data_IF_880329139562
#
_entry.id   IF_880329139562
#
_cell.length_a   1.000
_cell.length_b   1.000
_cell.length_c   1.000
_cell.angle_alpha   90.00
_cell.angle_beta   90.00
_cell.angle_gamma   90.00
#
_symmetry.space_group_name_H-M   'P 1'
#
loop_
_entity.id
_entity.type
_entity.pdbx_description
1 polymer ?
#
# COMPACT_ATOMS: atom_id res chain seq x y z
N UNK A 1 15.63 -4.18 18.26
CA UNK A 1 14.57 -2.99 17.82
C UNK A 1 13.31 -3.72 17.44
N UNK A 2 12.31 -3.08 18.11
CA UNK A 2 11.28 -4.49 18.28
C UNK A 2 10.43 -4.45 17.07
N UNK A 3 10.18 -5.81 16.52
CA UNK A 3 9.95 -5.88 14.89
C UNK A 3 8.32 -4.87 14.50
N UNK A 4 7.92 -5.11 15.58
CA UNK A 4 6.58 -4.30 15.16
C UNK A 4 6.99 -2.52 14.99
N UNK A 5 7.80 -1.87 15.56
CA UNK A 5 8.20 -1.12 15.65
C UNK A 5 8.96 -0.54 13.86
N UNK A 6 9.67 -1.57 13.58
CA UNK A 6 10.39 -1.29 12.32
C UNK A 6 9.47 -1.47 11.12
N UNK A 7 8.49 -2.54 10.99
CA UNK A 7 7.50 -2.58 10.09
C UNK A 7 6.58 -1.63 10.41
N UNK A 8 6.36 -0.84 11.42
CA UNK A 8 5.73 0.43 11.35
C UNK A 8 6.56 1.50 10.59
N UNK A 9 7.64 1.83 10.67
CA UNK A 9 8.74 2.83 10.34
C UNK A 9 8.93 2.50 8.79
N UNK A 10 9.17 1.32 8.40
CA UNK A 10 9.18 0.50 6.92
C UNK A 10 7.80 1.48 6.18
N UNK A 11 6.51 1.30 6.49
CA UNK A 11 5.53 1.56 6.34
C UNK A 11 5.34 2.74 5.58
N UNK A 12 5.68 3.85 6.48
CA UNK A 12 5.75 5.12 6.84
C UNK A 12 6.62 5.28 5.95
N UNK A 13 7.64 5.08 5.56
CA UNK A 13 9.08 5.44 4.75
C UNK A 13 8.47 5.04 3.30
N UNK A 14 7.89 3.91 3.36
CA UNK A 14 7.11 3.31 1.90
C UNK A 14 6.26 4.22 1.38
N UNK A 15 5.43 4.57 2.26
CA UNK A 15 4.19 6.12 2.07
C UNK A 15 5.02 7.01 1.36
N UNK A 16 6.23 7.75 2.41
CA UNK A 16 6.37 9.05 1.88
C UNK A 16 7.46 8.45 0.50
N UNK A 17 8.23 7.48 0.53
CA UNK A 17 8.40 7.13 -0.60
C UNK A 17 7.92 7.15 -1.62
N UNK A 18 6.49 6.46 -2.11
CA UNK A 18 5.80 6.22 -2.99
C UNK A 18 5.41 7.88 -3.46
N UNK A 19 5.12 8.58 -2.48
CA UNK A 19 4.36 9.95 -2.47
C UNK A 19 5.85 11.07 -3.41
N UNK A 20 6.93 10.53 -3.04
CA UNK A 20 7.98 11.85 -3.67
C UNK A 20 8.11 11.10 -5.23
N UNK A 21 7.72 9.88 -4.99
CA UNK A 21 8.27 9.02 -6.53
C UNK A 21 7.32 9.42 -7.77
N UNK A 22 5.96 9.56 -7.10
CA UNK A 22 4.79 10.11 -8.09
C UNK A 22 4.86 11.06 -8.47
N UNK A 23 5.37 11.83 -7.10
CA UNK A 23 5.72 13.52 -7.66
C UNK A 23 6.54 14.10 -8.71
N UNK A 24 7.94 13.03 -8.65
CA UNK A 24 8.73 12.64 -9.85
C UNK A 24 8.50 12.53 -10.62
N UNK A 25 7.55 11.83 -11.13
CA UNK A 25 7.09 11.11 -12.23
C UNK A 25 7.94 10.16 -12.70
N UNK A 26 8.69 9.15 -11.84
CA UNK A 26 9.49 8.04 -12.04
C UNK A 26 8.71 6.47 -12.64
N UNK A 27 7.45 6.48 -12.70
CA UNK A 27 6.43 5.96 -12.89
C UNK A 27 7.23 4.07 -13.50
N UNK A 28 7.89 4.09 -14.69
CA UNK A 28 8.34 2.93 -14.95
C UNK A 28 8.84 2.45 -13.96
N UNK A 29 10.11 2.90 -13.74
CA UNK A 29 11.43 2.34 -12.79
C UNK A 29 10.34 2.21 -10.93
N UNK A 30 9.69 3.01 -10.65
CA UNK A 30 9.13 3.45 -9.22
C UNK A 30 8.27 2.47 -9.18
N UNK A 31 6.91 1.90 -10.38
CA UNK A 31 5.91 1.07 -9.28
C UNK A 31 6.42 -0.16 -8.89
N UNK A 32 7.11 -0.80 -9.95
CA UNK A 32 7.59 -2.25 -9.55
C UNK A 32 8.38 -2.61 -8.14
N UNK A 33 8.87 -1.35 -7.88
CA UNK A 33 9.72 -0.79 -6.33
C UNK A 33 9.32 -1.03 -5.77
N UNK A 34 8.06 0.07 -5.91
CA UNK A 34 6.76 0.37 -4.78
C UNK A 34 6.02 -0.88 -4.45
N UNK A 35 5.65 -2.24 -5.54
CA UNK A 35 4.64 -2.99 -5.41
C UNK A 35 5.99 -4.24 -4.23
N UNK A 36 6.97 -4.13 -4.64
CA UNK A 36 8.07 -5.11 -3.74
C UNK A 36 8.18 -4.81 -2.44
N UNK A 37 8.71 -3.56 -2.50
CA UNK A 37 8.71 -2.51 -0.89
C UNK A 37 7.46 -2.90 -0.82
N UNK A 38 6.13 -2.76 -0.80
CA UNK A 38 4.86 -2.94 0.01
C UNK A 38 4.74 -4.20 0.14
N UNK A 39 5.58 -5.48 -0.68
CA UNK A 39 5.18 -6.91 -0.22
C UNK A 39 5.93 -6.36 1.20
N UNK A 40 6.92 -6.47 1.42
CA UNK A 40 7.94 -6.50 2.11
C UNK A 40 6.96 -6.10 3.51
N UNK A 41 7.38 -4.72 3.57
CA UNK A 41 6.02 -4.28 4.73
C UNK A 41 4.91 -4.72 5.31
N UNK A 42 4.23 -5.29 4.04
CA UNK A 42 2.94 -6.39 4.89
C UNK A 42 3.64 -7.36 5.14
N UNK A 43 4.69 -8.19 4.81
CA UNK A 43 5.08 -9.32 5.72
C UNK A 43 5.40 -8.36 6.89
N UNK A 44 6.44 -7.34 7.12
CA UNK A 44 6.86 -6.71 8.38
C UNK A 44 5.57 -6.57 9.22
N UNK A 45 4.99 -5.56 8.89
CA UNK A 45 4.12 -4.35 9.84
C UNK A 45 2.30 -4.94 9.98
N UNK A 46 2.20 -5.92 9.20
CA UNK A 46 0.32 -5.94 9.19
C UNK A 46 0.49 -7.59 10.30
N UNK A 47 -0.07 -7.11 11.63
CA UNK A 47 -0.56 -7.86 12.64
C UNK A 47 -1.74 -8.32 12.93
N UNK A 48 -2.12 -9.66 13.71
CA UNK A 48 -3.21 -10.51 13.43
C UNK A 48 -5.01 -9.52 13.72
N UNK A 49 -4.23 -8.91 14.62
CA UNK A 49 -5.70 -7.96 15.52
C UNK A 49 -6.14 -6.71 14.58
N UNK A 50 -4.92 -6.02 13.47
CA UNK A 50 -4.97 -4.91 12.53
C UNK A 50 -5.29 -5.38 11.46
N UNK A 51 -5.36 -6.61 10.89
CA UNK A 51 -5.47 -7.17 9.40
C UNK A 51 -6.91 -6.79 8.91
N UNK A 52 -7.53 -7.24 9.70
CA UNK A 52 -9.45 -6.36 8.79
C UNK A 52 -8.83 -4.85 8.84
N UNK A 53 -8.58 -3.93 10.03
CA UNK A 53 -8.87 -2.84 9.63
C UNK A 53 -7.72 -2.19 8.39
N UNK A 54 -6.38 -2.99 8.03
CA UNK A 54 -5.65 -2.57 7.37
C UNK A 54 -6.13 -3.10 6.01
N UNK A 55 -6.78 -4.33 5.71
CA UNK A 55 -7.11 -4.30 4.13
C UNK A 55 -8.65 -3.19 4.11
N UNK A 56 -9.48 -3.10 4.77
CA UNK A 56 -10.26 -2.14 4.65
C UNK A 56 -10.01 -0.67 4.32
N UNK A 57 -8.71 -0.29 5.20
CA UNK A 57 -8.15 0.86 4.47
C UNK A 57 -7.49 0.46 3.37
N UNK A 58 -7.27 -0.61 2.75
CA UNK A 58 -6.69 -0.22 1.51
C UNK A 58 -7.17 -0.17 0.52
N UNK A 59 -8.64 -1.31 0.51
CA UNK A 59 -9.74 -1.15 -0.30
C UNK A 59 -10.24 0.09 -0.83
N UNK A 60 -10.42 1.12 0.78
CA UNK A 60 -10.82 1.98 0.54
C UNK A 60 -9.96 3.14 -0.41
N UNK A 61 -8.43 3.40 -0.02
CA UNK A 61 -7.93 4.45 -0.81
C UNK A 61 -7.54 4.02 -2.34
N UNK A 62 -7.83 2.04 -2.37
CA UNK A 62 -8.12 1.73 -3.73
C UNK A 62 -8.86 2.22 -4.52
N UNK A 63 -10.11 2.46 -3.70
CA UNK A 63 -11.38 2.96 -4.65
C UNK A 63 -11.23 4.29 -4.70
N UNK A 64 -10.62 5.54 -3.65
CA UNK A 64 -10.49 6.91 -3.79
C UNK A 64 -9.20 6.99 -5.17
N UNK A 65 -8.73 6.26 -5.62
CA UNK A 65 -7.82 6.34 -6.16
C UNK A 65 -8.27 6.69 -7.81
N UNK A 66 -9.54 5.53 -8.16
CA UNK A 66 -10.07 5.63 -9.59
C UNK A 66 -10.64 6.78 -9.39
N UNK A 67 -11.26 7.52 -8.69
CA UNK A 67 -11.93 8.59 -8.76
C UNK A 67 -11.57 9.80 -8.83
N UNK A 68 -10.35 10.07 -8.07
CA UNK A 68 -9.51 11.17 -7.77
C UNK A 68 -9.34 12.14 -8.91
N UNK A 69 -8.74 11.67 -10.11
CA UNK A 69 -8.23 11.75 -10.98
C UNK A 69 -9.63 12.72 -12.40
N UNK A 70 -10.73 12.17 -11.55
CA UNK A 70 -11.79 13.72 -12.23
C UNK A 70 -12.17 14.85 -11.69
N UNK A 71 -11.70 14.86 -10.37
CA UNK A 71 -11.42 16.65 -10.01
C UNK A 71 -10.79 17.61 -10.66
N UNK A 72 -11.68 18.49 -10.91
CA UNK A 72 -11.29 19.37 -11.41
C UNK A 72 -9.88 20.24 -11.23
N UNK A 73 -8.90 20.73 -11.82
CA UNK A 73 -7.43 21.58 -11.49
C UNK A 73 -6.44 20.50 -11.16
N UNK A 74 -7.09 19.28 -9.83
CA UNK A 74 -5.94 19.22 -8.59
C UNK A 74 -5.92 17.41 -9.83
N UNK A 75 -7.23 17.15 -10.29
CA UNK A 75 -7.30 15.43 -10.33
C UNK A 75 -6.19 14.81 -11.55
N UNK A 76 -5.25 15.26 -12.27
CA UNK A 76 -4.26 14.68 -13.13
C UNK A 76 -2.87 14.46 -11.93
N UNK A 77 -2.57 15.67 -11.29
CA UNK A 77 -1.44 15.34 -10.25
C UNK A 77 -2.02 14.47 -8.38
N UNK A 78 -2.94 14.80 -8.78
CA UNK A 78 -3.49 14.09 -7.50
C UNK A 78 -4.02 12.05 -7.96
N UNK A 79 -3.85 11.93 -9.23
CA UNK A 79 -4.30 10.67 -9.63
C UNK A 79 -2.35 9.93 -9.84
N UNK A 80 -1.65 10.96 -10.60
CA UNK A 80 -0.36 10.20 -10.25
C UNK A 80 0.55 9.94 -9.15
N UNK A 81 -0.03 10.58 -8.16
CA UNK A 81 0.86 10.72 -6.83
C UNK A 81 -0.32 9.26 -6.28
N UNK A 82 -1.74 9.08 -6.37
CA UNK A 82 -2.52 8.20 -5.62
C UNK A 82 -2.00 7.22 -6.57
N UNK A 83 -1.49 6.57 -7.47
CA UNK A 83 -1.18 5.22 -8.50
C UNK A 83 -0.15 5.13 -8.02
N UNK A 84 1.16 5.39 -7.76
CA UNK A 84 1.87 5.18 -6.95
C UNK A 84 1.97 4.75 -5.48
N UNK A 85 0.85 5.49 -4.78
CA UNK A 85 0.55 5.07 -3.42
C UNK A 85 -0.07 3.79 -3.57
N UNK A 86 -1.01 3.75 -4.43
CA UNK A 86 -1.95 2.53 -4.36
C UNK A 86 -1.26 1.29 -4.69
N UNK A 87 0.02 1.79 -5.85
CA UNK A 87 0.90 0.13 -6.03
C UNK A 87 1.42 -0.29 -5.03
N UNK A 88 1.99 0.74 -4.19
CA UNK A 88 2.68 0.58 -2.84
C UNK A 88 1.77 -0.31 -1.76
N UNK A 89 0.54 0.15 -1.38
CA UNK A 89 -0.59 -0.53 -0.57
C UNK A 89 -1.01 -1.99 -0.97
N UNK A 90 -1.67 -1.96 -2.71
CA UNK A 90 -2.09 -3.02 -2.90
C UNK A 90 -0.89 -4.46 -3.03
N UNK A 91 0.65 -3.84 -3.16
CA UNK A 91 1.51 -4.89 -2.77
C UNK A 91 1.42 -5.73 -1.73
N UNK A 92 1.40 -4.87 -0.67
CA UNK A 92 1.10 -4.88 0.55
C UNK A 92 -0.47 -5.65 1.13
N UNK A 93 -1.66 -5.47 0.47
CA UNK A 93 -2.52 -5.94 0.95
C UNK A 93 -2.85 -6.97 0.22
N UNK A 94 -2.37 -7.23 -1.43
CA UNK A 94 -2.39 -8.71 -2.27
C UNK A 94 -2.04 -9.77 -0.77
N UNK A 95 -0.31 -9.41 -0.39
CA UNK A 95 0.05 -10.47 0.08
C UNK A 95 -0.61 -10.42 1.86
N UNK A 96 -1.12 -9.40 2.34
CA UNK A 96 -2.02 -9.66 3.82
C UNK A 96 -2.89 -10.25 3.36
N UNK A 97 -3.94 -10.66 2.04
CA UNK A 97 -5.02 -11.34 2.08
C UNK A 97 -4.63 -12.42 1.64
N UNK A 98 -3.73 -12.85 1.28
CA UNK A 98 -3.03 -14.36 0.68
C UNK A 98 -3.21 -14.86 1.90
N UNK A 99 -2.17 -14.34 2.63
CA UNK A 99 -1.87 -15.29 4.26
C UNK A 99 -3.07 -15.26 5.12
N UNK A 100 -3.87 -14.71 5.41
CA UNK A 100 -5.10 -14.28 6.22
C UNK A 100 -6.20 -15.22 5.53
N UNK A 101 -6.08 -15.51 3.69
CA UNK A 101 -6.85 -16.95 3.44
C UNK A 101 -6.66 -18.32 3.86
N UNK A 102 -4.91 -18.16 4.07
CA UNK A 102 -4.20 -19.51 4.22
C UNK A 102 -4.78 -19.97 5.91
N UNK A 103 -5.06 -18.67 6.39
CA UNK A 103 -4.78 -18.80 8.22
C UNK A 103 -6.17 -19.69 8.24
N UNK A 104 -7.47 -18.42 7.63
CA UNK A 104 -8.72 -19.46 7.69
C UNK A 104 -8.79 -21.01 6.96
N UNK A 105 -8.44 -21.35 6.19
CA UNK A 105 -8.30 -22.50 5.60
C UNK A 105 -7.51 -23.42 6.56
N UNK A 106 -6.49 -23.09 7.29
CA UNK A 106 -6.08 -23.97 8.14
C UNK A 106 -6.40 -23.87 9.63
N UNK A 107 -6.99 -23.20 9.62
CA UNK A 107 -7.81 -23.12 11.04
C UNK A 107 -9.77 -23.48 11.07
N UNK A 108 -10.15 -23.88 9.66
CA UNK A 108 -11.48 -24.51 9.37
C UNK A 108 -11.50 -25.74 9.24
#
# INVERSE_FOLDING_TARGET
MDTAKIGRVAFIIGLVISVVAGFANLGELAIPALVILGIIVGLLNVSGEEVLTFLLATIALMLVGFTVGEIPYIGAVASTMLNHFVAFVAGAGLLVALREVFVVTKNA
#
